data_IF_201136436901
#
_entry.id   IF_201136436901
#
_cell.length_a   1.000
_cell.length_b   1.000
_cell.length_c   1.000
_cell.angle_alpha   90.00
_cell.angle_beta   90.00
_cell.angle_gamma   90.00
#
_symmetry.space_group_name_H-M   'P 1'
#
loop_
_entity.id
_entity.type
_entity.pdbx_description
1 polymer ?
#
# COMPACT_ATOMS: atom_id res chain seq x y z
N UNK A 1 1.62 24.00 -20.45
CA UNK A 1 2.47 22.70 -19.78
C UNK A 1 2.07 22.76 -18.77
N UNK A 2 1.15 21.31 -18.85
CA UNK A 2 0.19 20.91 -17.52
C UNK A 2 0.82 19.55 -17.44
N UNK A 3 1.37 20.04 -15.85
CA UNK A 3 2.21 19.11 -14.97
C UNK A 3 0.96 18.54 -14.25
N UNK A 4 0.84 16.83 -15.18
CA UNK A 4 -0.40 15.73 -14.98
C UNK A 4 0.51 15.22 -13.83
N UNK A 5 0.85 15.40 -12.33
CA UNK A 5 1.07 15.06 -11.76
C UNK A 5 0.33 13.66 -11.09
N UNK A 6 0.74 12.53 -12.37
CA UNK A 6 -0.28 11.48 -12.25
C UNK A 6 1.10 10.28 -10.73
N UNK A 7 -0.34 10.93 -9.73
CA UNK A 7 -0.20 9.17 -8.21
C UNK A 7 0.30 8.30 -9.57
N UNK A 8 1.54 7.65 -8.46
CA UNK A 8 1.57 6.40 -9.11
C UNK A 8 0.18 5.32 -9.32
N UNK A 9 -0.55 4.69 -10.34
CA UNK A 9 -1.38 4.00 -9.78
C UNK A 9 -1.47 3.42 -9.15
N UNK A 10 -0.72 2.31 -8.20
CA UNK A 10 -0.29 1.73 -7.36
C UNK A 10 -0.66 2.54 -5.90
N UNK A 11 -0.39 3.76 -5.98
CA UNK A 11 -0.80 4.32 -4.36
C UNK A 11 -2.07 4.43 -4.52
N UNK A 12 -2.76 5.24 -5.33
CA UNK A 12 -4.09 5.08 -5.25
C UNK A 12 -4.86 4.17 -4.73
N UNK A 13 -4.64 3.05 -5.73
CA UNK A 13 -5.03 1.99 -5.17
C UNK A 13 -5.33 1.10 -4.28
N UNK A 14 -4.20 1.22 -3.63
CA UNK A 14 -3.73 0.69 -1.89
C UNK A 14 -4.23 1.65 -1.05
N UNK A 15 -4.82 3.04 -1.18
CA UNK A 15 -5.28 3.83 -0.31
C UNK A 15 -6.47 3.75 -0.32
N UNK A 16 -7.69 3.31 -1.71
CA UNK A 16 -8.75 2.68 -1.72
C UNK A 16 -8.92 1.60 -1.14
N UNK A 17 -7.92 0.29 -1.25
CA UNK A 17 -7.75 -1.00 -0.70
C UNK A 17 -7.86 -0.90 0.99
N UNK A 18 -7.43 0.64 1.54
CA UNK A 18 -7.31 0.20 3.15
C UNK A 18 -8.75 1.11 3.13
N UNK A 19 -9.08 2.14 2.77
CA UNK A 19 -10.18 2.86 3.02
C UNK A 19 -11.53 2.38 2.73
N UNK A 20 -11.47 0.96 1.42
CA UNK A 20 -12.99 0.31 1.56
C UNK A 20 -12.91 -1.04 2.49
N UNK A 21 -12.05 -1.23 3.43
CA UNK A 21 -11.86 -2.63 4.07
C UNK A 21 -12.73 -2.25 5.39
N UNK A 22 -14.13 -2.94 5.09
CA UNK A 22 -14.95 -3.00 6.06
C UNK A 22 -14.38 -3.42 7.50
N UNK A 23 -13.45 -4.27 7.61
CA UNK A 23 -12.64 -4.45 9.09
C UNK A 23 -11.66 -3.94 9.74
N UNK A 24 -11.24 -2.80 8.76
CA UNK A 24 -10.49 -1.85 9.82
C UNK A 24 -11.03 -0.76 10.14
N UNK A 25 -10.94 -0.02 11.85
CA UNK A 25 -11.45 1.04 11.99
C UNK A 25 -10.99 2.15 11.29
N UNK A 26 -11.44 3.64 11.52
CA UNK A 26 -11.46 4.55 11.07
C UNK A 26 -10.27 5.10 11.54
N UNK A 27 -9.64 5.07 12.56
CA UNK A 27 -8.71 5.40 13.15
C UNK A 27 -7.17 4.52 12.74
N UNK A 28 -7.60 3.27 12.54
CA UNK A 28 -6.15 2.05 11.65
C UNK A 28 -6.38 2.37 10.24
N UNK A 29 -7.70 2.68 9.81
CA UNK A 29 -7.45 3.19 8.28
C UNK A 29 -6.50 4.48 7.93
N UNK A 30 -6.39 5.30 8.87
CA UNK A 30 -5.67 6.59 8.84
C UNK A 30 -4.57 6.13 9.07
N UNK A 31 -4.18 5.21 10.19
CA UNK A 31 -2.40 5.36 10.44
C UNK A 31 -1.94 4.41 8.98
N UNK A 32 -2.85 3.14 8.45
CA UNK A 32 -2.27 2.47 7.73
C UNK A 32 -2.24 3.93 6.11
N UNK A 33 -2.83 4.36 6.16
CA UNK A 33 -2.61 5.32 4.97
C UNK A 33 -1.81 6.15 5.11
N UNK A 34 -1.41 6.80 6.13
CA UNK A 34 -0.57 7.48 6.53
C UNK A 34 0.96 6.63 6.36
N UNK A 35 1.37 5.70 6.53
CA UNK A 35 2.30 4.93 6.84
C UNK A 35 2.59 4.50 5.20
N UNK A 36 2.02 3.49 4.71
CA UNK A 36 2.52 3.33 3.41
C UNK A 36 2.41 5.05 2.20
N UNK A 37 1.59 6.01 2.33
CA UNK A 37 1.71 6.82 1.74
C UNK A 37 3.31 7.62 2.04
N UNK A 38 3.65 7.68 2.93
CA UNK A 38 4.76 8.08 3.02
C UNK A 38 6.43 7.37 2.78
N UNK A 39 5.64 6.10 2.78
CA UNK A 39 6.77 4.82 2.81
C UNK A 39 6.67 5.23 0.86
N UNK A 40 5.67 5.39 0.10
CA UNK A 40 5.62 5.63 -1.48
C UNK A 40 5.84 7.21 -1.39
N UNK A 41 5.60 8.30 -0.59
CA UNK A 41 6.32 9.32 -1.22
C UNK A 41 7.77 9.80 -0.95
N UNK A 42 8.54 8.77 -0.51
CA UNK A 42 9.51 8.45 -0.10
C UNK A 42 10.55 7.93 -1.35
N UNK A 43 9.62 8.15 -2.81
CA UNK A 43 10.18 7.29 -4.42
C UNK A 43 10.23 5.87 -4.08
N UNK A 44 10.09 5.19 -3.25
CA UNK A 44 10.22 4.23 -2.46
C UNK A 44 9.51 2.88 -3.41
N UNK A 45 9.67 1.45 -4.23
CA UNK A 45 8.77 0.51 -4.56
C UNK A 45 8.34 -0.39 -3.89
N UNK A 46 7.01 -1.17 -3.83
CA UNK A 46 6.76 -1.92 -2.73
C UNK A 46 7.09 -3.31 -3.06
N UNK A 47 7.72 -3.25 -4.69
CA UNK A 47 8.64 -4.26 -5.20
C UNK A 47 9.70 -5.03 -4.51
N UNK A 48 10.48 -3.35 -3.97
CA UNK A 48 11.48 -3.81 -3.61
C UNK A 48 11.86 -4.40 -1.79
N UNK A 49 11.70 -5.70 -1.62
CA UNK A 49 12.24 -5.43 -0.27
C UNK A 49 13.34 -5.05 0.67
N UNK A 50 14.58 -4.95 -0.05
CA UNK A 50 15.91 -4.25 0.11
C UNK A 50 15.19 -3.09 0.80
N UNK A 51 14.96 -2.18 -0.17
CA UNK A 51 14.15 -0.67 -0.04
C UNK A 51 13.54 -0.38 1.00
N UNK A 52 12.52 -1.60 1.14
CA UNK A 52 11.62 -2.02 2.19
C UNK A 52 12.11 -1.65 3.53
N UNK A 53 12.89 -2.89 3.54
CA UNK A 53 13.88 -3.34 5.21
C UNK A 53 14.34 -1.78 5.26
N UNK A 54 14.95 -1.26 4.82
CA UNK A 54 15.87 -0.13 4.79
C UNK A 54 14.99 1.37 5.32
N UNK A 55 14.18 1.32 4.89
CA UNK A 55 12.96 2.16 4.95
C UNK A 55 12.37 1.84 6.84
N UNK A 56 11.89 0.60 6.94
CA UNK A 56 11.64 -0.10 7.98
C UNK A 56 12.44 0.51 9.21
N UNK A 57 13.53 0.26 8.70
CA UNK A 57 14.44 0.58 10.01
C UNK A 57 14.58 1.53 10.71
N UNK A 58 14.38 2.95 9.82
CA UNK A 58 14.03 4.28 10.68
C UNK A 58 12.85 4.64 11.17
N UNK A 59 11.78 3.93 10.95
CA UNK A 59 10.64 3.83 11.71
C UNK A 59 10.39 3.52 13.24
N UNK A 60 9.79 4.08 13.99
CA UNK A 60 9.27 3.47 15.00
C UNK A 60 8.47 2.10 15.21
N UNK A 61 8.51 1.51 16.22
CA UNK A 61 7.90 -0.07 16.40
C UNK A 61 6.39 -0.03 15.72
N UNK A 62 5.43 0.89 16.52
CA UNK A 62 4.09 1.42 15.87
C UNK A 62 3.96 1.74 14.21
N UNK A 63 5.16 3.02 13.94
CA UNK A 63 4.79 2.76 12.34
C UNK A 63 5.17 1.74 11.70
N UNK A 64 5.98 0.95 12.01
CA UNK A 64 6.56 -0.37 11.30
C UNK A 64 5.48 -1.09 11.09
N UNK A 65 4.80 -1.50 12.22
CA UNK A 65 3.44 -2.50 12.35
C UNK A 65 2.36 -2.00 11.57
N UNK A 66 1.97 -0.76 11.25
CA UNK A 66 1.19 -0.20 10.61
C UNK A 66 1.45 0.04 9.29
N UNK A 67 3.11 0.12 8.43
CA UNK A 67 3.93 -0.09 7.25
C UNK A 67 3.40 -1.39 6.95
N UNK A 68 4.06 -2.59 7.66
CA UNK A 68 3.85 -4.15 7.37
C UNK A 68 2.00 -4.32 7.42
N UNK A 69 1.28 -3.83 7.95
CA UNK A 69 0.09 -4.45 7.98
C UNK A 69 -0.95 -3.86 6.36
N UNK A 70 -0.52 -2.50 6.65
CA UNK A 70 -0.76 -2.09 4.73
C UNK A 70 -0.36 -3.02 3.78
N UNK A 71 1.19 -3.28 3.55
CA UNK A 71 1.79 -4.18 2.64
C UNK A 71 1.20 -5.19 2.23
N UNK A 72 0.90 -5.98 3.74
CA UNK A 72 0.26 -7.42 3.46
C UNK A 72 -1.11 -7.21 3.34
N UNK A 73 -2.01 -6.29 3.23
CA UNK A 73 -3.56 -5.91 3.14
C UNK A 73 -3.11 -6.15 1.49
N UNK A 74 -2.28 -4.98 0.62
CA UNK A 74 -2.01 -5.38 -0.79
C UNK A 74 -1.06 -6.32 -1.45
N UNK A 75 -0.32 -7.27 -0.99
CA UNK A 75 -0.03 -8.75 -1.06
C UNK A 75 -0.98 -9.22 -0.83
N UNK A 76 -2.03 -9.44 -0.27
CA UNK A 76 -3.15 -10.30 -0.31
C UNK A 76 -4.05 -9.97 -1.41
N UNK A 77 -4.58 -8.66 -1.74
CA UNK A 77 -5.51 -8.43 -3.05
C UNK A 77 -4.12 -8.75 -4.13
N UNK A 78 -2.86 -8.42 -4.33
CA UNK A 78 -2.40 -8.99 -5.41
C UNK A 78 -1.98 -10.54 -5.52
N UNK A 79 -2.20 -11.17 -4.85
CA UNK A 79 -1.65 -12.62 -4.50
C UNK A 79 -3.35 -13.06 -5.08
N UNK A 80 -4.97 -12.47 -4.68
CA UNK A 80 -5.93 -12.73 -5.14
C UNK A 80 -6.57 -12.91 -6.74
N UNK A 81 -5.76 -11.29 -7.05
CA UNK A 81 -5.97 -11.53 -8.60
C UNK A 81 -5.29 -12.26 -9.05
N UNK A 82 -3.88 -12.52 -8.45
CA UNK A 82 -3.34 -13.45 -9.51
C UNK A 82 -3.62 -14.82 -9.95
N UNK A 83 -4.31 -15.49 -8.62
CA UNK A 83 -5.09 -16.54 -8.49
C UNK A 83 -6.10 -16.64 -9.34
N UNK A 84 -7.19 -15.72 -9.84
CA UNK A 84 -8.71 -15.56 -10.87
C UNK A 84 -7.90 -15.53 -12.10
N UNK A 85 -6.95 -15.14 -12.02
CA UNK A 85 -6.36 -14.82 -13.35
C UNK A 85 -7.81 -13.65 -14.56
N UNK A 86 -7.32 -13.06 -15.34
CA UNK A 86 -7.90 -12.19 -15.93
C UNK A 86 -9.55 -13.02 -16.14
N UNK A 87 -10.36 -12.35 -15.70
CA UNK A 87 -11.89 -12.62 -16.18
C UNK A 87 -11.94 -13.37 -17.05
N UNK A 88 -12.24 -14.28 -17.87
CA UNK A 88 -13.05 -14.37 -19.18
C UNK A 88 -14.19 -13.99 -19.02
N UNK A 89 -14.58 -12.72 -19.25
CA UNK A 89 -16.29 -12.43 -19.65
C UNK A 89 -16.23 -13.27 -21.12
N UNK A 90 -17.14 -14.84 -20.85
CA UNK A 90 -17.65 -14.92 -22.20
C UNK A 90 -19.39 -14.57 -21.74
#
# INVERSE_FOLDING_TARGET
>A
MNTLTTTPPAKADIVRLIESNPKLQPSTKKQYTKAITAYLDSGNRLTDADALATYAQGLSKSSRAFLKAAIRLWGDKVALKAKVGPLVTV
#
